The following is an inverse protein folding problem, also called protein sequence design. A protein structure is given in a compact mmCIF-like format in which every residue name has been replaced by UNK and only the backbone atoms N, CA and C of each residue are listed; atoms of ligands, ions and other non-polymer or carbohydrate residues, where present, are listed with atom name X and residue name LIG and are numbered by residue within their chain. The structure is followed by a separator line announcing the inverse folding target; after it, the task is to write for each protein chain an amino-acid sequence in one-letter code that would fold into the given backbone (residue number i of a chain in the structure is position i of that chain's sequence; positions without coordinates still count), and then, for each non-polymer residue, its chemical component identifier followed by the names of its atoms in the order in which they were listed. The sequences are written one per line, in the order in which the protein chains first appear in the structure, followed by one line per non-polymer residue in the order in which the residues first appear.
data_IF_004288083116
#
_entry.id   IF_004288083116
#
_cell.length_a   1.000
_cell.length_b   1.000
_cell.length_c   1.000
_cell.angle_alpha   90.00
_cell.angle_beta   90.00
_cell.angle_gamma   90.00
#
_symmetry.space_group_name_H-M   'P 1'
#
loop_
_entity.id
_entity.type
_entity.pdbx_description
1 polymer ?
#
# COMPACT_ATOMS: atom_id res chain seq x y z
N UNK A 1 -41.56 -9.50 -48.11
CA UNK A 1 -41.04 -8.99 -48.35
C UNK A 1 -40.60 -7.85 -47.54
N UNK A 2 -39.78 -7.53 -46.58
CA UNK A 2 -39.19 -6.50 -45.66
C UNK A 2 -40.47 -6.27 -44.55
N UNK A 3 -40.26 -6.96 -43.55
CA UNK A 3 -39.84 -6.70 -42.02
C UNK A 3 -39.24 -5.01 -42.00
N UNK A 4 -40.20 -5.06 -40.62
CA UNK A 4 -39.36 -3.89 -39.94
C UNK A 4 -40.39 -3.32 -38.56
N UNK A 5 -39.84 -4.14 -37.30
CA UNK A 5 -40.52 -3.20 -36.02
C UNK A 5 -40.31 -3.99 -34.93
N UNK A 6 -38.54 -4.18 -34.85
CA UNK A 6 -37.79 -3.92 -33.32
C UNK A 6 -37.86 -3.19 -33.09
N UNK A 7 -38.42 -2.73 -31.24
CA UNK A 7 -37.93 -2.09 -30.46
C UNK A 7 -38.88 -2.38 -29.46
N UNK A 8 -37.92 -2.14 -28.04
CA UNK A 8 -38.45 -2.26 -26.63
C UNK A 8 -37.95 -3.79 -26.17
N UNK A 9 -36.68 -3.87 -25.84
CA UNK A 9 -36.54 -4.40 -24.19
C UNK A 9 -34.84 -3.96 -24.10
N UNK A 10 -34.51 -2.54 -23.62
CA UNK A 10 -33.40 -2.05 -23.65
C UNK A 10 -33.04 -0.99 -22.39
N UNK A 11 -33.59 -1.79 -20.94
CA UNK A 11 -33.13 -0.90 -19.83
C UNK A 11 -33.05 -2.12 -19.01
N UNK A 12 -31.63 -2.50 -18.49
CA UNK A 12 -31.72 -3.55 -17.05
C UNK A 12 -30.48 -3.75 -16.61
N UNK A 13 -29.59 -2.99 -16.89
CA UNK A 13 -28.30 -4.03 -16.87
C UNK A 13 -27.09 -2.45 -16.76
N UNK A 14 -27.69 -1.67 -16.34
CA UNK A 14 -26.66 -0.23 -15.67
C UNK A 14 -25.79 0.08 -14.28
N UNK A 15 -26.34 -0.90 -13.42
CA UNK A 15 -26.99 -0.78 -12.07
C UNK A 15 -25.64 -1.50 -11.31
N UNK A 16 -24.14 -2.26 -11.78
CA UNK A 16 -23.61 -2.89 -11.15
C UNK A 16 -21.83 -2.31 -11.69
N UNK A 17 -22.08 -1.21 -11.77
CA UNK A 17 -21.02 -0.67 -11.41
C UNK A 17 -20.31 -0.39 -10.03
N UNK A 18 -20.27 -1.70 -9.24
CA UNK A 18 -19.68 -1.10 -7.71
C UNK A 18 -18.68 -0.41 -8.11
N UNK A 19 -18.34 0.86 -7.78
CA UNK A 19 -16.89 1.91 -7.06
C UNK A 19 -16.43 0.40 -6.39
N UNK A 20 -14.84 0.37 -7.61
CA UNK A 20 -14.09 -0.23 -7.06
C UNK A 20 -13.44 0.45 -6.39
N UNK A 21 -13.55 0.49 -5.11
CA UNK A 21 -12.83 1.10 -3.65
C UNK A 21 -11.12 0.96 -4.12
N UNK A 22 -10.69 2.40 -4.53
CA UNK A 22 -9.12 2.16 -5.03
C UNK A 22 -8.59 1.38 -3.50
N UNK A 23 -8.17 0.45 -3.77
CA UNK A 23 -7.22 -0.98 -2.54
C UNK A 23 -5.81 0.40 -1.65
N UNK A 24 -6.00 0.57 -1.01
CA UNK A 24 -5.16 1.78 0.02
C UNK A 24 -3.84 0.77 0.19
N UNK A 25 -2.68 0.78 -0.44
CA UNK A 25 -1.24 0.49 0.03
C UNK A 25 -0.53 1.18 0.97
N UNK A 26 -0.30 0.07 1.73
CA UNK A 26 0.40 0.73 3.32
C UNK A 26 1.60 -0.49 2.94
N UNK A 27 2.69 0.01 3.30
CA UNK A 27 4.16 -0.36 3.68
C UNK A 27 4.61 -0.54 5.23
N UNK A 28 4.53 -1.63 5.45
CA UNK A 28 4.89 -1.51 7.07
C UNK A 28 6.67 -2.24 6.89
N UNK A 29 7.16 -0.92 7.23
CA UNK A 29 8.65 -1.18 7.01
C UNK A 29 9.86 -1.56 8.14
N UNK A 30 10.21 -2.87 8.52
CA UNK A 30 11.11 -3.54 9.11
C UNK A 30 12.15 -2.45 9.42
N UNK A 31 12.75 -2.56 11.13
CA UNK A 31 14.60 -2.41 10.61
C UNK A 31 15.52 -3.48 10.18
N UNK A 32 14.95 -4.32 10.12
CA UNK A 32 15.46 -6.11 9.47
C UNK A 32 14.69 -6.89 9.07
N UNK A 33 14.69 -7.53 7.68
CA UNK A 33 13.75 -8.80 7.63
C UNK A 33 14.93 -9.95 8.38
N UNK A 34 13.72 -11.00 8.62
CA UNK A 34 13.66 -12.19 9.21
C UNK A 34 13.57 -12.05 10.78
N UNK A 35 13.90 -10.87 11.45
CA UNK A 35 13.67 -10.98 12.69
C UNK A 35 11.97 -10.66 13.02
N UNK A 36 11.43 -11.68 13.61
CA UNK A 36 11.08 -12.62 14.44
C UNK A 36 9.62 -11.57 15.19
N UNK A 37 10.06 -10.17 15.32
CA UNK A 37 9.31 -9.51 16.08
C UNK A 37 8.94 -8.44 15.02
N UNK A 38 9.33 -8.49 14.16
CA UNK A 38 8.68 -7.72 13.09
C UNK A 38 7.61 -8.53 12.08
N UNK A 39 8.19 -9.78 12.35
CA UNK A 39 7.26 -10.88 11.58
C UNK A 39 5.96 -11.37 12.27
N UNK A 40 6.01 -10.99 13.62
CA UNK A 40 4.49 -11.06 14.57
C UNK A 40 4.22 -9.73 13.71
N UNK A 41 4.32 -8.62 14.16
CA UNK A 41 3.77 -7.36 13.26
C UNK A 41 2.86 -7.24 12.41
N UNK A 42 4.28 -8.02 10.91
CA UNK A 42 3.38 -8.34 10.09
C UNK A 42 1.76 -9.34 9.91
N UNK A 43 2.03 -10.33 10.92
CA UNK A 43 0.73 -10.74 11.02
C UNK A 43 -0.74 -10.14 11.30
N UNK A 44 -0.07 -9.28 12.68
CA UNK A 44 -1.40 -8.51 12.81
C UNK A 44 -1.32 -7.66 11.87
N UNK A 45 -0.90 -6.77 11.15
CA UNK A 45 -0.50 -5.88 9.87
C UNK A 45 -1.57 -6.61 8.81
N UNK A 46 -1.66 -7.67 8.65
CA UNK A 46 -2.63 -8.25 7.85
C UNK A 46 -3.94 -8.69 8.12
N UNK A 47 -3.63 -9.20 9.67
CA UNK A 47 -5.07 -9.64 10.43
C UNK A 47 -5.93 -8.09 9.90
N UNK A 48 -5.77 -7.12 10.48
CA UNK A 48 -5.92 -5.79 10.35
C UNK A 48 -6.41 -5.47 8.97
N UNK A 49 -5.86 -5.96 8.15
CA UNK A 49 -5.75 -4.94 6.44
C UNK A 49 -7.30 -5.94 5.64
N UNK A 50 -7.73 -7.07 6.44
CA UNK A 50 -8.24 -8.33 6.11
C UNK A 50 -9.61 -7.38 7.02
N UNK A 51 -9.47 -7.07 8.15
CA UNK A 51 -10.74 -6.86 8.84
C UNK A 51 -11.22 -5.48 8.00
N UNK A 52 -10.33 -4.59 7.45
CA UNK A 52 -10.55 -3.56 6.69
C UNK A 52 -11.37 -3.17 5.34
N UNK A 53 -10.83 -4.37 4.44
CA UNK A 53 -11.42 -5.06 3.21
C UNK A 53 -10.47 -4.39 2.06
N UNK A 54 -10.29 -3.23 2.17
CA UNK A 54 -9.70 -2.27 1.27
C UNK A 54 -8.27 -1.78 1.56
N UNK A 55 -7.52 -2.65 2.08
CA UNK A 55 -6.09 -2.39 2.47
C UNK A 55 -5.21 -3.61 2.20
N UNK A 56 -4.03 -3.09 1.45
CA UNK A 56 -2.82 -4.29 1.44
C UNK A 56 -1.57 -3.91 1.77
N UNK A 57 -1.28 -4.18 2.93
CA UNK A 57 0.36 -4.38 3.33
C UNK A 57 1.50 -5.04 2.39
N UNK A 58 2.22 -4.19 2.35
CA UNK A 58 3.54 -4.60 1.81
C UNK A 58 4.18 -4.47 2.98
N UNK A 59 5.02 -5.31 3.70
CA UNK A 59 5.71 -5.75 4.57
C UNK A 59 7.38 -6.05 4.17
N UNK A 60 7.85 -4.87 4.26
CA UNK A 60 9.07 -4.87 3.58
C UNK A 60 10.24 -4.28 4.73
N UNK A 61 11.52 -4.67 4.44
CA UNK A 61 12.94 -3.88 4.83
C UNK A 61 13.92 -4.14 4.42
N UNK A 62 15.01 -3.79 5.25
CA UNK A 62 16.63 -4.10 4.83
C UNK A 62 16.91 -5.79 5.33
N UNK A 63 17.37 -6.15 4.92
CA UNK A 63 18.31 -7.63 5.31
C UNK A 63 19.50 -7.12 6.16
N UNK A 64 19.36 -5.97 5.96
CA UNK A 64 20.81 -5.44 7.34
C UNK A 64 20.39 -4.38 7.54
N UNK A 65 20.82 -3.67 8.88
CA UNK A 65 20.02 -3.04 9.98
C UNK A 65 20.84 -1.43 9.94
N UNK A 66 21.54 -1.09 8.64
CA UNK A 66 21.94 0.08 8.33
C UNK A 66 20.78 1.19 8.07
N UNK A 67 21.34 2.31 8.07
CA UNK A 67 20.46 3.21 7.66
C UNK A 67 20.27 3.07 5.86
N UNK A 68 21.51 3.17 5.45
CA UNK A 68 21.48 3.42 3.94
C UNK A 68 20.63 2.37 3.19
N UNK A 69 20.97 1.13 3.90
CA UNK A 69 19.80 0.01 3.62
C UNK A 69 18.47 0.08 3.54
N UNK A 70 18.25 0.77 4.65
CA UNK A 70 16.52 1.02 5.16
C UNK A 70 16.15 2.17 4.00
N UNK A 71 17.33 3.52 3.90
CA UNK A 71 16.31 4.97 2.97
C UNK A 71 16.66 3.75 1.39
N UNK A 72 17.55 3.29 1.14
CA UNK A 72 17.10 2.48 -0.43
C UNK A 72 15.59 1.65 -0.52
N UNK A 73 15.20 1.20 0.79
CA UNK A 73 13.87 0.37 1.01
C UNK A 73 13.07 1.43 0.38
N UNK A 74 12.95 2.60 1.10
CA UNK A 74 12.55 3.87 1.22
C UNK A 74 11.82 4.74 -0.32
N UNK A 75 13.13 4.95 -0.74
CA UNK A 75 13.20 5.14 -2.21
C UNK A 75 12.30 4.27 -3.24
N UNK A 76 12.42 2.96 -3.03
CA UNK A 76 11.62 1.72 -3.83
C UNK A 76 10.01 2.50 -3.73
N UNK A 77 9.73 2.11 -2.07
CA UNK A 77 8.13 2.35 -1.47
C UNK A 77 8.01 3.79 -2.28
N UNK A 78 8.49 4.57 -2.36
CA UNK A 78 8.72 5.83 -2.92
C UNK A 78 8.12 6.50 -4.56
N UNK A 79 8.91 5.06 -4.78
CA UNK A 79 8.88 5.00 -6.71
C UNK A 79 7.40 4.05 -7.24
N UNK A 80 6.95 3.14 -6.10
CA UNK A 80 6.44 2.41 -6.13
C UNK A 80 4.46 3.19 -5.94
N UNK A 81 4.45 4.03 -5.39
CA UNK A 81 3.30 5.30 -4.73
C UNK A 81 2.59 4.41 -4.16
N UNK A 82 3.56 4.06 -2.94
CA UNK A 82 2.58 3.63 -2.31
C UNK A 82 1.35 4.71 -1.13
N UNK A 83 0.32 4.49 -0.66
CA UNK A 83 -0.47 5.67 0.54
C UNK A 83 0.43 5.94 1.69
N UNK A 84 0.81 4.55 2.31
CA UNK A 84 1.19 4.74 3.62
C UNK A 84 2.69 4.28 3.54
N UNK A 85 3.31 4.52 4.36
CA UNK A 85 4.99 4.03 5.14
C UNK A 85 4.33 4.03 6.74
N UNK A 86 4.61 2.75 7.53
CA UNK A 86 4.56 2.73 9.23
C UNK A 86 6.21 2.08 8.99
N UNK A 87 7.14 3.18 9.80
CA UNK A 87 8.28 2.67 9.29
C UNK A 87 8.92 2.03 10.87
N UNK A 88 9.90 1.20 11.77
CA UNK A 88 10.68 1.51 12.88
C UNK A 88 12.09 1.81 12.10
N UNK A 89 12.40 2.80 12.36
CA UNK A 89 13.79 3.34 12.29
C UNK A 89 15.08 3.08 12.61
N UNK A 90 16.17 2.82 11.68
CA UNK A 90 16.76 2.17 11.94
C UNK A 90 17.79 3.44 12.58
N UNK A 91 18.13 4.38 12.21
CA UNK A 91 18.59 5.36 12.70
C UNK A 91 18.08 7.08 12.54
N UNK A 92 17.82 7.71 14.17
CA UNK A 92 16.54 8.79 13.75
C UNK A 92 16.61 9.67 13.16
N UNK A 93 17.98 10.16 12.78
CA UNK A 93 17.79 11.29 11.85
C UNK A 93 18.27 11.05 10.14
N UNK A 94 18.96 9.93 10.02
CA UNK A 94 19.72 10.16 8.71
C UNK A 94 18.48 9.64 7.25
N UNK A 95 17.10 8.82 8.32
CA UNK A 95 16.09 8.66 7.06
C UNK A 95 15.22 9.88 7.43
N UNK A 96 15.22 10.78 7.93
CA UNK A 96 14.40 12.05 8.18
C UNK A 96 14.44 12.32 6.71
N UNK A 97 15.63 13.19 5.68
CA UNK A 97 15.32 13.36 4.19
C UNK A 97 14.50 13.06 3.71
N UNK A 98 14.46 11.44 3.46
CA UNK A 98 13.62 10.74 2.11
C UNK A 98 12.16 10.00 2.80
N UNK A 99 12.11 10.59 4.19
CA UNK A 99 10.89 10.39 4.36
C UNK A 99 10.06 11.37 4.28
N UNK A 100 10.88 12.72 4.48
CA UNK A 100 10.49 14.05 4.23
C UNK A 100 9.73 14.14 2.72
N UNK A 101 10.91 13.35 1.97
CA UNK A 101 10.64 13.85 0.43
C UNK A 101 9.01 12.15 -0.19
N UNK A 102 8.98 11.70 0.54
CA UNK A 102 7.59 10.98 0.94
C UNK A 102 6.57 11.90 1.11
N UNK A 103 6.42 12.45 2.53
CA UNK A 103 5.49 12.76 2.55
C UNK A 103 5.40 14.50 1.21
N UNK A 104 6.09 14.91 1.07
CA UNK A 104 6.01 15.42 -0.15
C UNK A 104 5.49 15.06 -1.43
N UNK A 105 5.31 13.82 -1.68
CA UNK A 105 4.83 13.33 -2.59
C UNK A 105 3.51 12.20 -2.27
N UNK A 106 2.87 13.08 -0.83
CA UNK A 106 1.40 12.86 -0.63
C UNK A 106 1.35 11.45 0.30
N UNK A 107 2.46 11.00 0.56
CA UNK A 107 2.53 9.56 0.93
C UNK A 107 2.42 9.41 2.74
N UNK A 108 1.56 8.88 3.62
CA UNK A 108 1.57 9.45 4.72
C UNK A 108 2.98 8.70 5.43
N UNK A 109 3.67 9.11 6.48
CA UNK A 109 4.52 8.85 7.04
C UNK A 109 4.07 8.06 8.79
N UNK A 110 4.35 7.17 9.49
CA UNK A 110 3.60 7.09 10.76
C UNK A 110 5.11 6.25 10.76
#
# INVERSE_FOLDING_TARGET
MKIKASLILTVAALALSGSALAEVKIALVAKSLGNGFFEAANVGAQEAAKELGDVKVIYTGPTTTTAEAQIEVLNGLIAQGVDAIAISANDPDAVVPVLKKAMQRGIKVV
#
